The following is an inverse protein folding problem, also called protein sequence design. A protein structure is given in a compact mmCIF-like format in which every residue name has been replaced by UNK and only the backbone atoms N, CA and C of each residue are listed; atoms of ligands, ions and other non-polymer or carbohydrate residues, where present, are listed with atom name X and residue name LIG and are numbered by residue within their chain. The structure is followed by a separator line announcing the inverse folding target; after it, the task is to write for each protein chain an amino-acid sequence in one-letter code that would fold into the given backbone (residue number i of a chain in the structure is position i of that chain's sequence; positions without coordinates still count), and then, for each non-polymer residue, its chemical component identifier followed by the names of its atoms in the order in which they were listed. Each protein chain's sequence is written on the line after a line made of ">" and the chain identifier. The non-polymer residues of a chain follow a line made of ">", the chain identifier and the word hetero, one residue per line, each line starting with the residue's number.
data_IF_553949611501
#
_entry.id   IF_553949611501
#
_cell.length_a   1.000
_cell.length_b   1.000
_cell.length_c   1.000
_cell.angle_alpha   90.00
_cell.angle_beta   90.00
_cell.angle_gamma   90.00
#
_symmetry.space_group_name_H-M   'P 1'
#
loop_
_entity.id
_entity.type
_entity.pdbx_description
1 polymer ?
#
# COMPACT_ATOMS: atom_id res chain seq x y z
N UNK A 1 -47.08 -35.38 1.98
CA UNK A 1 -46.97 -33.52 2.04
C UNK A 1 -48.56 -33.23 2.79
N UNK A 2 -48.67 -32.71 3.58
CA UNK A 2 -49.66 -32.43 4.44
C UNK A 2 -50.32 -30.98 3.80
N UNK A 3 -51.44 -31.16 3.37
CA UNK A 3 -52.07 -29.89 2.86
C UNK A 3 -52.19 -29.07 3.64
N UNK A 4 -51.29 -28.47 4.66
CA UNK A 4 -51.42 -27.18 5.40
C UNK A 4 -49.98 -26.16 5.28
N UNK A 5 -50.44 -25.15 4.32
CA UNK A 5 -49.60 -24.20 3.64
C UNK A 5 -48.54 -23.66 4.84
N UNK A 6 -49.17 -23.13 5.92
CA UNK A 6 -48.55 -23.07 7.25
C UNK A 6 -47.76 -23.72 7.78
N UNK A 7 -47.76 -24.79 8.23
CA UNK A 7 -46.81 -26.38 8.53
C UNK A 7 -45.58 -26.34 7.77
N UNK A 8 -45.96 -26.12 6.36
CA UNK A 8 -44.43 -26.05 5.43
C UNK A 8 -44.00 -25.11 5.50
N UNK A 9 -44.55 -24.06 5.33
CA UNK A 9 -43.55 -22.97 5.76
C UNK A 9 -42.84 -22.34 6.81
N UNK A 10 -43.76 -22.89 8.14
CA UNK A 10 -42.93 -22.84 9.33
C UNK A 10 -41.88 -23.89 9.65
N UNK A 11 -41.77 -25.28 8.92
CA UNK A 11 -40.85 -26.04 8.51
C UNK A 11 -39.74 -25.60 8.19
N UNK A 12 -39.94 -25.18 6.63
CA UNK A 12 -38.56 -24.28 6.14
C UNK A 12 -37.83 -23.25 7.03
N UNK A 13 -38.86 -21.78 7.74
CA UNK A 13 -38.21 -21.27 8.52
C UNK A 13 -37.11 -21.85 9.25
N UNK A 14 -37.75 -22.64 10.26
CA UNK A 14 -36.43 -23.00 10.82
C UNK A 14 -35.68 -24.11 10.37
N UNK A 15 -35.80 -24.96 9.73
CA UNK A 15 -34.74 -25.46 9.05
C UNK A 15 -33.88 -25.30 8.22
N UNK A 16 -34.51 -24.32 6.99
CA UNK A 16 -33.75 -23.73 6.22
C UNK A 16 -32.79 -22.27 6.47
N UNK A 17 -33.97 -21.39 7.59
CA UNK A 17 -33.45 -20.03 8.08
C UNK A 17 -32.08 -20.52 9.16
N UNK A 18 -32.44 -21.72 9.91
CA UNK A 18 -31.00 -21.86 10.36
C UNK A 18 -29.76 -22.19 9.46
N UNK A 19 -29.89 -22.83 8.52
CA UNK A 19 -28.79 -22.62 7.95
C UNK A 19 -27.95 -21.55 6.87
N UNK A 20 -29.03 -20.89 6.48
CA UNK A 20 -29.06 -19.65 5.87
C UNK A 20 -28.44 -18.42 7.28
N UNK A 21 -28.93 -18.84 8.29
CA UNK A 21 -28.37 -17.84 8.89
C UNK A 21 -27.05 -17.85 9.38
N UNK A 22 -26.61 -19.52 10.08
CA UNK A 22 -24.77 -19.93 9.72
C UNK A 22 -24.13 -18.98 8.62
N UNK A 23 -24.82 -19.42 8.19
CA UNK A 23 -24.13 -19.25 6.25
C UNK A 23 -23.95 -17.03 6.25
N UNK A 24 -24.78 -16.82 6.32
CA UNK A 24 -24.71 -15.23 6.55
C UNK A 24 -24.27 -14.74 7.65
N UNK A 25 -24.33 -15.65 8.89
CA UNK A 25 -23.07 -14.68 9.71
C UNK A 25 -21.59 -15.10 9.66
N UNK A 26 -21.63 -16.53 8.62
CA UNK A 26 -20.02 -17.11 8.56
C UNK A 26 -19.61 -15.76 7.20
N UNK A 27 -20.79 -15.28 6.76
CA UNK A 27 -19.81 -14.42 5.61
C UNK A 27 -19.87 -12.81 6.27
N UNK A 28 -20.59 -12.53 6.72
CA UNK A 28 -20.67 -11.21 7.62
C UNK A 28 -19.14 -10.87 8.73
N UNK A 29 -18.72 -12.04 9.45
CA UNK A 29 -17.91 -11.94 10.08
C UNK A 29 -16.30 -12.20 9.12
N UNK A 30 -16.53 -12.83 7.74
CA UNK A 30 -15.54 -12.90 6.77
C UNK A 30 -15.16 -11.58 6.16
N UNK A 31 -16.18 -10.83 6.24
CA UNK A 31 -16.39 -9.08 5.63
C UNK A 31 -15.65 -7.74 7.43
N UNK A 32 -16.10 -8.37 8.29
CA UNK A 32 -15.88 -7.79 8.93
C UNK A 32 -14.38 -8.21 9.70
N UNK A 33 -13.40 -8.85 8.93
CA UNK A 33 -12.13 -8.77 9.36
C UNK A 33 -11.61 -7.81 9.17
N UNK A 34 -11.86 -6.95 7.91
CA UNK A 34 -11.20 -5.80 6.95
C UNK A 34 -11.25 -4.61 8.04
N UNK A 35 -12.10 -5.14 9.58
CA UNK A 35 -12.28 -3.80 10.40
C UNK A 35 -11.23 -3.76 10.78
N UNK A 36 -10.49 -4.99 10.67
CA UNK A 36 -8.81 -5.14 11.50
C UNK A 36 -7.70 -4.20 10.80
N UNK A 37 -8.00 -3.99 9.63
CA UNK A 37 -6.49 -3.75 8.50
C UNK A 37 -6.42 -1.82 9.23
N UNK A 38 -5.14 -1.46 8.31
CA UNK A 38 -5.49 0.16 8.40
C UNK A 38 -5.93 0.82 7.56
N UNK A 39 -6.12 0.23 6.66
CA UNK A 39 -6.88 0.99 5.20
C UNK A 39 -8.33 1.40 5.74
N UNK A 40 -8.62 2.82 5.88
CA UNK A 40 -9.50 3.61 6.28
C UNK A 40 -11.53 2.83 5.01
N UNK A 41 -10.28 2.98 3.93
CA UNK A 41 -11.81 2.10 2.54
C UNK A 41 -11.82 0.53 2.84
N UNK A 42 -11.18 -0.36 3.29
CA UNK A 42 -11.53 -1.47 3.43
C UNK A 42 -12.69 -1.60 4.76
N UNK A 43 -11.57 -0.51 6.02
CA UNK A 43 -12.61 -0.82 7.06
C UNK A 43 -13.64 -0.10 6.86
N UNK A 44 -14.43 0.70 6.25
CA UNK A 44 -16.02 1.05 5.61
C UNK A 44 -16.40 -0.10 4.87
N UNK A 45 -15.42 -0.68 3.99
CA UNK A 45 -16.25 -1.51 3.02
C UNK A 45 -16.66 -2.74 3.93
N UNK A 46 -15.90 -3.48 5.05
CA UNK A 46 -16.06 -4.75 5.88
C UNK A 46 -16.65 -4.04 6.56
N UNK A 47 -17.54 -2.46 7.27
CA UNK A 47 -18.47 -2.41 8.24
C UNK A 47 -20.05 -2.34 7.63
N UNK A 48 -20.04 -2.11 6.27
CA UNK A 48 -20.70 -1.52 5.44
C UNK A 48 -21.35 -2.60 5.08
N UNK A 49 -20.42 -4.00 4.77
CA UNK A 49 -20.93 -4.75 4.06
C UNK A 49 -21.92 -6.02 5.09
N UNK A 50 -20.88 -6.17 6.48
CA UNK A 50 -21.13 -6.94 7.04
C UNK A 50 -22.51 -6.84 7.58
N UNK A 51 -22.93 -5.41 7.94
CA UNK A 51 -24.25 -5.05 8.33
C UNK A 51 -25.71 -5.14 7.38
N UNK A 52 -24.80 -5.07 5.92
CA UNK A 52 -26.09 -5.19 4.74
C UNK A 52 -26.54 -7.05 4.66
N UNK A 53 -25.29 -8.05 4.89
CA UNK A 53 -25.48 -9.19 4.83
C UNK A 53 -26.80 -9.26 6.09
N UNK A 54 -26.54 -9.03 6.89
CA UNK A 54 -27.36 -9.20 8.37
C UNK A 54 -28.95 -8.52 7.51
N UNK A 55 -28.55 -7.37 7.88
CA UNK A 55 -29.69 -6.83 7.21
C UNK A 55 -30.66 -7.49 5.90
N UNK A 56 -29.66 -8.06 4.70
CA UNK A 56 -30.39 -8.67 3.66
C UNK A 56 -31.05 -9.98 4.60
N UNK A 57 -30.28 -10.47 5.21
CA UNK A 57 -31.09 -11.89 5.90
C UNK A 57 -32.52 -11.81 6.99
N UNK A 58 -32.12 -11.10 7.44
CA UNK A 58 -33.47 -10.45 8.34
C UNK A 58 -34.72 -9.99 7.05
N UNK A 59 -34.20 -9.14 6.20
CA UNK A 59 -35.43 -9.05 5.10
C UNK A 59 -36.15 -10.09 4.56
N UNK A 60 -34.83 -11.23 4.06
CA UNK A 60 -35.48 -12.34 3.28
C UNK A 60 -36.33 -13.03 4.35
N UNK A 61 -35.96 -13.53 5.73
CA UNK A 61 -36.98 -13.89 6.62
C UNK A 61 -38.42 -13.45 6.41
N UNK A 62 -38.71 -12.55 6.29
CA UNK A 62 -40.13 -11.71 5.96
C UNK A 62 -40.65 -11.96 4.65
N UNK A 63 -39.77 -11.46 3.53
CA UNK A 63 -40.09 -11.60 2.31
C UNK A 63 -40.24 -13.16 1.70
N UNK A 64 -39.40 -13.81 1.53
CA UNK A 64 -39.72 -15.42 0.98
C UNK A 64 -40.98 -15.89 2.05
N UNK A 65 -41.19 -16.08 2.55
CA UNK A 65 -42.66 -16.66 3.53
C UNK A 65 -43.75 -16.01 2.37
N UNK A 66 -43.53 -14.53 2.86
CA UNK A 66 -44.71 -13.85 2.22
C UNK A 66 -45.17 -14.24 0.77
N UNK A 67 -44.13 -14.21 -0.27
CA UNK A 67 -44.06 -14.29 -1.48
C UNK A 67 -44.83 -15.64 -1.77
N UNK A 68 -43.81 -16.56 -0.94
CA UNK A 68 -44.39 -17.88 -1.14
C UNK A 68 -46.37 -18.28 -0.72
N UNK A 69 -46.44 -17.15 0.12
CA UNK A 69 -47.74 -17.34 0.73
C UNK A 69 -48.83 -17.14 -0.50
N UNK A 70 -48.51 -16.47 -1.50
CA UNK A 70 -49.09 -15.80 -2.59
C UNK A 70 -49.18 -17.00 -3.49
N UNK A 71 -48.02 -17.60 -3.73
CA UNK A 71 -47.61 -18.71 -4.93
C UNK A 71 -49.13 -19.94 -4.96
N UNK A 72 -49.13 -20.08 -5.54
CA UNK A 72 -49.83 -21.44 -6.13
C UNK A 72 -48.71 -22.80 -5.88
N UNK A 73 -49.61 -24.03 -5.08
CA UNK A 73 -49.25 -24.69 -4.60
C UNK A 73 -48.14 -25.65 -6.20
N UNK A 74 -46.87 -25.99 -5.64
CA UNK A 74 -46.17 -26.69 -7.04
C UNK A 74 -46.91 -28.18 -8.23
N UNK A 75 -46.99 -27.75 -8.86
CA UNK A 75 -47.64 -29.12 -10.07
C UNK A 75 -46.56 -30.08 -9.58
N UNK A 76 -47.33 -31.47 -10.32
CA UNK A 76 -46.39 -32.98 -10.02
C UNK A 76 -45.12 -32.64 -10.76
N UNK A 77 -45.48 -32.06 -11.86
CA UNK A 77 -44.38 -32.35 -13.26
C UNK A 77 -43.51 -30.81 -12.61
N UNK A 78 -43.67 -30.07 -11.50
CA UNK A 78 -42.53 -29.41 -11.37
C UNK A 78 -41.71 -29.85 -10.16
N UNK A 79 -41.30 -31.11 -9.55
CA UNK A 79 -41.23 -32.20 -8.74
C UNK A 79 -40.25 -33.23 -9.67
N UNK A 80 -40.86 -33.57 -10.92
CA UNK A 80 -40.21 -34.33 -11.49
C UNK A 80 -38.55 -34.52 -11.58
N UNK A 81 -38.21 -33.21 -12.39
CA UNK A 81 -36.72 -32.95 -12.72
C UNK A 81 -36.15 -32.70 -11.24
N UNK A 82 -36.54 -32.79 -9.77
CA UNK A 82 -36.07 -33.57 -8.66
C UNK A 82 -35.66 -34.76 -8.50
N UNK A 83 -36.29 -35.92 -9.29
CA UNK A 83 -35.65 -37.22 -9.29
C UNK A 83 -34.85 -37.66 -11.01
N UNK A 84 -34.22 -36.81 -11.36
CA UNK A 84 -33.45 -36.98 -12.41
C UNK A 84 -32.43 -37.70 -12.07
N UNK A 85 -31.79 -38.68 -12.51
CA UNK A 85 -30.61 -39.76 -11.92
C UNK A 85 -29.49 -38.93 -11.64
N UNK A 86 -29.37 -37.98 -12.44
CA UNK A 86 -27.93 -37.20 -12.61
C UNK A 86 -27.56 -36.45 -10.94
N UNK A 87 -28.70 -35.93 -10.50
CA UNK A 87 -28.79 -35.45 -9.14
C UNK A 87 -28.89 -36.06 -8.01
N UNK A 88 -30.33 -37.38 -8.59
CA UNK A 88 -30.38 -37.99 -6.96
C UNK A 88 -28.86 -39.17 -7.03
N UNK A 89 -28.26 -39.55 -8.02
CA UNK A 89 -26.63 -39.84 -8.06
C UNK A 89 -25.83 -39.27 -7.07
N UNK A 90 -25.94 -37.71 -7.78
CA UNK A 90 -24.72 -36.70 -7.15
C UNK A 90 -25.23 -36.81 -5.58
N UNK A 91 -26.17 -36.30 -5.05
CA UNK A 91 -26.63 -36.24 -3.75
C UNK A 91 -26.36 -37.56 -3.08
N UNK A 92 -27.26 -39.08 -3.65
CA UNK A 92 -26.54 -39.74 -3.04
C UNK A 92 -24.98 -40.25 -2.68
N UNK A 93 -24.26 -39.76 -3.83
CA UNK A 93 -22.62 -39.96 -3.19
C UNK A 93 -22.04 -39.16 -2.43
N UNK A 94 -22.85 -38.04 -2.47
CA UNK A 94 -22.61 -37.24 -0.87
C UNK A 94 -22.81 -37.38 0.55
N UNK A 95 -24.29 -38.30 0.50
CA UNK A 95 -24.69 -38.38 1.17
C UNK A 95 -23.65 -39.69 2.14
N UNK A 96 -23.37 -40.52 0.64
CA UNK A 96 -22.49 -42.25 1.16
C UNK A 96 -20.76 -41.84 1.89
N UNK A 97 -20.35 -40.91 1.01
CA UNK A 97 -19.10 -39.53 1.53
C UNK A 97 -19.31 -39.55 2.85
N UNK A 98 -19.92 -38.96 3.15
CA UNK A 98 -20.25 -37.95 4.52
C UNK A 98 -20.24 -39.16 5.62
N UNK A 99 -21.72 -40.38 5.53
CA UNK A 99 -22.09 -40.81 6.59
C UNK A 99 -21.10 -42.09 6.49
N UNK A 100 -20.47 -42.83 5.47
CA UNK A 100 -19.44 -43.82 5.59
C UNK A 100 -18.41 -43.83 5.11
N UNK A 101 -17.44 -42.53 4.80
CA UNK A 101 -16.54 -42.60 4.69
C UNK A 101 -15.99 -41.12 5.46
N UNK A 102 -16.63 -40.50 6.85
CA UNK A 102 -16.20 -39.60 6.76
C UNK A 102 -14.63 -39.22 7.12
N UNK A 103 -14.00 -40.16 7.36
CA UNK A 103 -12.51 -39.58 7.55
C UNK A 103 -11.61 -39.94 6.05
N UNK A 104 -12.14 -40.21 5.29
CA UNK A 104 -11.92 -39.79 3.35
C UNK A 104 -12.02 -37.79 3.57
N UNK A 105 -13.40 -37.64 4.62
CA UNK A 105 -13.69 -36.43 4.06
C UNK A 105 -12.91 -35.14 4.59
N UNK A 106 -12.57 -35.55 6.23
CA UNK A 106 -11.70 -34.88 6.72
C UNK A 106 -10.33 -35.12 6.45
N UNK A 107 -10.20 -36.17 5.78
CA UNK A 107 -8.15 -35.97 5.27
C UNK A 107 -8.54 -35.23 4.00
N UNK A 108 -9.94 -34.98 2.75
CA UNK A 108 -9.61 -34.15 2.29
C UNK A 108 -9.70 -32.58 3.02
N UNK A 109 -10.19 -32.19 3.87
CA UNK A 109 -10.17 -31.53 4.19
C UNK A 109 -8.86 -30.84 4.70
N UNK A 110 -8.48 -31.58 6.21
CA UNK A 110 -7.19 -31.19 5.81
C UNK A 110 -6.12 -31.07 5.01
N UNK A 111 -6.05 -31.97 3.82
CA UNK A 111 -5.36 -31.50 2.62
C UNK A 111 -5.30 -30.44 2.23
N UNK A 112 -6.65 -29.50 1.88
CA UNK A 112 -6.95 -28.69 1.74
C UNK A 112 -7.01 -27.57 2.18
N UNK A 113 -6.60 -27.40 3.73
CA UNK A 113 -6.05 -26.67 4.79
C UNK A 113 -4.36 -26.76 5.03
N UNK A 114 -3.68 -27.70 4.82
CA UNK A 114 -2.10 -27.85 4.60
C UNK A 114 -2.29 -27.22 3.21
N UNK A 115 -3.05 -27.36 2.13
CA UNK A 115 -2.37 -26.48 0.67
C UNK A 115 -2.44 -25.15 0.66
N UNK A 116 -3.70 -24.54 1.42
CA UNK A 116 -4.02 -23.35 1.75
C UNK A 116 -2.59 -22.77 2.68
N UNK A 117 -2.40 -23.23 3.96
CA UNK A 117 -1.27 -23.21 4.66
C UNK A 117 -0.03 -22.77 3.95
N UNK A 118 0.52 -23.82 3.04
CA UNK A 118 1.76 -23.56 2.40
C UNK A 118 1.57 -22.21 0.86
N UNK A 119 0.61 -22.37 0.70
CA UNK A 119 -0.22 -21.18 -0.47
C UNK A 119 0.09 -19.72 0.57
N UNK A 120 -0.34 -19.82 1.32
CA UNK A 120 -0.44 -18.08 2.09
C UNK A 120 0.89 -18.24 2.13
N UNK A 121 1.88 -19.02 2.57
CA UNK A 121 3.57 -18.89 2.96
C UNK A 121 4.00 -18.69 1.72
N UNK A 122 3.59 -18.97 0.17
CA UNK A 122 3.96 -18.54 -0.61
C UNK A 122 3.69 -17.22 -1.32
N UNK A 123 2.59 -16.48 -0.79
CA UNK A 123 2.48 -15.72 -1.52
C UNK A 123 3.47 -14.41 -1.14
N UNK A 124 3.84 -13.71 -2.16
CA UNK A 124 4.81 -12.32 -2.03
C UNK A 124 4.01 -11.50 -2.23
N UNK A 125 3.79 -10.95 -1.52
CA UNK A 125 3.23 -9.76 -1.57
C UNK A 125 3.68 -8.14 -1.92
N UNK A 126 3.77 -7.93 -3.42
CA UNK A 126 4.12 -6.96 -3.92
C UNK A 126 3.17 -5.67 -4.40
N UNK A 127 2.88 -5.26 -3.24
CA UNK A 127 1.88 -3.73 -3.76
C UNK A 127 2.88 -2.88 -4.97
N UNK A 128 2.25 -2.87 -6.15
CA UNK A 128 2.54 -1.75 -6.92
C UNK A 128 1.38 -1.02 -7.24
N UNK A 129 1.75 0.00 -7.59
CA UNK A 129 0.52 1.52 -7.46
C UNK A 129 0.46 1.29 -8.99
N UNK A 130 0.90 1.03 -9.90
CA UNK A 130 0.88 0.77 -11.47
C UNK A 130 0.54 -0.52 -11.56
N UNK A 131 0.47 -1.65 -11.28
CA UNK A 131 -0.39 -2.70 -11.32
C UNK A 131 -1.86 -2.66 -11.52
N UNK A 132 -1.95 -1.85 -10.46
CA UNK A 132 -3.04 -1.73 -10.16
C UNK A 132 -4.10 -0.83 -11.22
N UNK A 133 -3.53 -0.28 -11.58
CA UNK A 133 -4.57 0.83 -12.76
C UNK A 133 -4.77 0.00 -13.94
N UNK A 134 -6.00 0.43 -14.56
CA UNK A 134 -6.04 0.71 -16.05
C UNK A 134 -5.21 1.09 -16.86
N UNK A 135 -4.42 -0.35 -17.69
CA UNK A 135 -3.21 -0.18 -18.73
C UNK A 135 -3.69 1.01 -19.80
N UNK A 136 -5.33 1.22 -20.40
CA UNK A 136 -6.09 2.15 -21.09
C UNK A 136 -6.32 3.13 -20.86
N UNK A 137 -5.56 3.48 -19.36
CA UNK A 137 -6.10 4.88 -19.36
C UNK A 137 -4.61 6.35 -19.54
N UNK A 138 -5.03 7.27 -20.50
CA UNK A 138 -3.64 8.51 -20.35
C UNK A 138 -3.19 8.76 -19.15
N UNK A 139 -3.22 8.41 -18.45
CA UNK A 139 -2.64 8.81 -16.67
C UNK A 139 -1.65 7.52 -16.62
N UNK A 140 -1.88 6.54 -17.47
CA UNK A 140 -0.69 5.36 -16.60
C UNK A 140 0.13 5.48 -18.14
N UNK A 141 0.21 5.92 -19.33
CA UNK A 141 1.19 6.51 -20.37
C UNK A 141 1.89 8.03 -19.67
N UNK A 142 1.39 8.72 -18.78
CA UNK A 142 1.65 9.60 -18.17
C UNK A 142 2.96 9.74 -17.16
N UNK A 143 2.56 8.83 -16.44
CA UNK A 143 3.21 8.14 -15.29
C UNK A 143 4.68 7.15 -16.13
N UNK A 144 4.06 6.84 -16.80
CA UNK A 144 5.05 5.86 -17.38
C UNK A 144 6.36 6.33 -18.07
N UNK A 145 6.61 7.86 -18.87
CA UNK A 145 6.81 8.69 -19.64
C UNK A 145 7.69 9.28 -18.04
N UNK A 146 7.28 9.68 -17.38
CA UNK A 146 8.11 10.09 -15.70
C UNK A 146 8.70 9.32 -15.46
N UNK A 147 8.54 8.28 -15.39
CA UNK A 147 9.16 6.73 -14.85
C UNK A 147 10.39 6.80 -16.09
N UNK A 148 10.16 6.75 -16.99
CA UNK A 148 11.32 6.38 -17.96
C UNK A 148 12.04 7.49 -18.07
N UNK A 149 11.79 8.76 -18.49
CA UNK A 149 12.62 9.87 -18.39
C UNK A 149 13.20 10.72 -17.33
N UNK A 150 12.62 10.41 -15.78
CA UNK A 150 12.94 10.60 -14.45
C UNK A 150 13.44 9.71 -14.13
N UNK A 151 13.26 8.99 -14.06
CA UNK A 151 14.27 7.45 -13.19
C UNK A 151 13.32 7.32 -11.91
N UNK A 152 12.04 7.60 -12.08
CA UNK A 152 11.40 7.49 -10.91
C UNK A 152 10.28 8.15 -10.94
N UNK A 153 8.87 8.30 -10.38
CA UNK A 153 7.89 8.79 -10.04
C UNK A 153 7.14 8.53 -8.51
N UNK A 154 7.78 7.61 -7.65
CA UNK A 154 8.08 8.06 -5.84
C UNK A 154 8.42 9.09 -4.98
N UNK A 155 8.24 9.71 -4.88
CA UNK A 155 9.16 11.10 -4.19
C UNK A 155 9.73 10.37 -2.67
N UNK A 156 10.68 10.25 -2.78
CA UNK A 156 11.51 9.82 -1.79
C UNK A 156 12.71 10.98 -1.13
N UNK A 157 12.15 11.36 0.37
CA UNK A 157 12.61 12.53 1.00
C UNK A 157 13.31 12.56 2.06
N UNK A 158 14.47 12.41 2.02
CA UNK A 158 15.57 12.23 3.79
C UNK A 158 15.83 13.50 4.19
N UNK A 159 15.63 13.69 5.28
CA UNK A 159 15.46 14.69 6.33
C UNK A 159 16.96 14.95 6.64
N UNK A 160 17.89 15.73 7.25
CA UNK A 160 19.17 15.65 8.20
C UNK A 160 18.97 16.99 8.78
N UNK A 161 18.75 16.51 10.05
CA UNK A 161 19.38 16.94 11.24
C UNK A 161 20.73 17.10 11.83
N UNK A 162 20.95 18.78 11.28
CA UNK A 162 22.62 18.99 11.93
C UNK A 162 22.80 19.27 13.37
N UNK A 163 21.53 19.40 14.23
CA UNK A 163 21.40 19.57 15.80
C UNK A 163 21.62 20.85 15.99
N UNK A 164 22.28 21.84 15.12
CA UNK A 164 22.82 23.30 15.41
C UNK A 164 22.00 24.44 14.44
N UNK A 165 21.56 25.52 14.66
CA UNK A 165 21.41 26.55 14.40
C UNK A 165 21.88 26.81 12.95
N UNK A 166 22.06 27.20 12.02
CA UNK A 166 22.40 27.19 10.82
C UNK A 166 23.46 26.32 10.15
N UNK A 167 23.27 25.13 10.95
CA UNK A 167 24.43 23.88 10.80
C UNK A 167 24.54 23.24 9.63
N UNK A 168 23.59 23.21 8.48
CA UNK A 168 23.06 22.90 6.89
C UNK A 168 24.42 23.88 6.08
N UNK A 169 24.71 25.08 6.27
CA UNK A 169 25.16 25.89 5.80
C UNK A 169 27.10 25.43 5.78
N UNK A 170 27.16 24.74 6.85
CA UNK A 170 28.68 24.74 7.04
C UNK A 170 29.06 23.62 5.96
N UNK A 171 30.70 24.17 5.50
CA UNK A 171 31.43 23.24 4.81
C UNK A 171 31.19 21.60 4.83
N UNK A 172 31.60 21.21 5.98
CA UNK A 172 31.63 20.15 6.56
C UNK A 172 30.36 19.22 6.59
N UNK A 173 29.23 20.09 6.70
CA UNK A 173 27.95 19.39 6.28
C UNK A 173 27.41 19.64 4.92
N UNK A 174 27.77 20.15 4.50
CA UNK A 174 27.81 20.43 2.98
C UNK A 174 28.69 19.01 2.04
N UNK A 175 29.31 18.74 2.56
CA UNK A 175 30.25 18.05 2.26
C UNK A 175 30.25 16.46 2.18
N UNK A 176 29.79 16.29 3.12
CA UNK A 176 29.02 15.01 4.23
C UNK A 176 27.64 15.12 3.07
N UNK A 177 26.76 15.78 2.95
CA UNK A 177 25.57 15.96 2.01
C UNK A 177 26.15 15.24 0.14
N UNK A 178 26.87 15.99 0.07
CA UNK A 178 27.47 15.75 -1.09
C UNK A 178 27.75 14.32 -1.66
N UNK A 179 28.86 13.84 -0.26
CA UNK A 179 28.84 12.49 -0.60
C UNK A 179 27.63 11.37 -0.58
N UNK A 180 26.61 11.74 0.59
CA UNK A 180 25.66 11.14 0.58
C UNK A 180 24.31 11.09 -1.02
N UNK A 181 25.00 12.51 -1.93
CA UNK A 181 24.42 12.58 -2.93
C UNK A 181 24.75 11.35 -3.34
N UNK A 182 25.99 11.62 -3.91
CA UNK A 182 27.03 10.60 -4.84
C UNK A 182 26.74 9.31 -4.53
N UNK A 183 26.52 8.73 -3.18
CA UNK A 183 26.02 7.17 -2.75
C UNK A 183 24.34 7.37 -3.03
N UNK A 184 23.57 7.95 -3.34
CA UNK A 184 22.25 7.86 -3.41
C UNK A 184 21.89 7.59 -5.07
N UNK A 185 23.25 8.40 -5.69
CA UNK A 185 23.16 8.46 -7.11
C UNK A 185 23.54 6.99 -7.75
N UNK A 186 24.42 6.02 -7.16
CA UNK A 186 24.60 4.88 -7.09
C UNK A 186 23.67 3.90 -6.99
N UNK A 187 22.98 4.05 -6.38
CA UNK A 187 21.71 3.05 -6.12
C UNK A 187 20.40 3.23 -7.56
N UNK A 188 20.54 2.17 -8.50
CA UNK A 188 19.81 1.73 -9.50
C UNK A 188 18.23 2.43 -9.25
N UNK A 189 17.88 2.20 -8.31
CA UNK A 189 16.39 2.15 -8.01
C UNK A 189 15.89 3.84 -7.83
N UNK A 190 16.73 4.70 -7.65
CA UNK A 190 16.70 6.28 -7.53
C UNK A 190 17.36 6.62 -8.61
N UNK A 191 16.16 8.20 -8.38
CA UNK A 191 16.63 9.13 -9.90
C UNK A 191 18.06 10.23 -9.06
N UNK A 192 18.58 10.72 -9.94
CA UNK A 192 19.48 12.00 -9.37
C UNK A 192 19.13 12.89 -7.98
N UNK A 193 19.44 12.55 -7.09
CA UNK A 193 19.13 13.68 -6.35
C UNK A 193 19.65 14.88 -6.08
N UNK A 194 18.35 15.67 -5.30
CA UNK A 194 18.65 17.32 -5.45
C UNK A 194 18.40 18.17 -4.30
N UNK A 195 19.47 18.45 -3.49
CA UNK A 195 19.36 19.44 -2.44
C UNK A 195 19.99 20.81 -2.26
N UNK A 196 20.82 21.30 -0.99
CA UNK A 196 20.80 22.47 -1.05
C UNK A 196 22.25 22.50 -1.37
N UNK A 197 22.79 21.39 -1.67
CA UNK A 197 24.17 21.30 -2.20
C UNK A 197 24.58 21.57 -3.85
N UNK A 198 23.48 20.86 -4.34
CA UNK A 198 23.38 21.80 -5.90
C UNK A 198 22.89 22.88 -6.15
N UNK A 199 22.45 23.97 -5.23
CA UNK A 199 21.82 25.37 -5.14
C UNK A 199 23.49 26.08 -4.85
N UNK A 200 24.41 25.49 -3.76
CA UNK A 200 25.68 25.78 -3.36
C UNK A 200 26.51 25.97 -4.85
N UNK A 201 26.73 24.21 -5.49
CA UNK A 201 27.52 24.50 -6.46
C UNK A 201 26.89 25.49 -7.98
N UNK A 202 25.42 25.46 -7.93
CA UNK A 202 25.70 26.31 -8.84
C UNK A 202 25.57 27.62 -8.73
N UNK A 203 25.77 28.54 -7.39
CA UNK A 203 26.02 29.80 -7.44
C UNK A 203 27.08 30.06 -7.38
N UNK A 204 28.14 29.18 -7.46
CA UNK A 204 29.63 29.30 -7.61
C UNK A 204 30.04 29.05 -8.89
N UNK A 205 29.10 28.25 -9.71
CA UNK A 205 29.38 27.81 -11.01
C UNK A 205 28.83 29.39 -11.52
N UNK A 206 27.71 29.81 -11.10
CA UNK A 206 27.47 30.98 -11.65
C UNK A 206 28.16 32.66 -11.34
N UNK A 207 28.86 32.70 -9.82
CA UNK A 207 29.76 33.61 -9.57
C UNK A 207 30.96 33.47 -10.66
N UNK A 208 31.40 32.28 -11.02
CA UNK A 208 32.43 32.44 -11.92
C UNK A 208 31.87 32.56 -13.36
N UNK A 209 31.16 33.06 -13.98
CA UNK A 209 30.14 33.52 -15.46
C UNK A 209 29.86 32.03 -15.96
N UNK A 210 29.31 31.38 -15.16
CA UNK A 210 28.54 30.10 -15.47
C UNK A 210 29.43 28.79 -16.02
N UNK A 211 30.64 29.35 -15.68
CA UNK A 211 31.62 28.02 -16.38
C UNK A 211 31.57 26.56 -15.46
N UNK A 212 31.19 25.59 -16.52
CA UNK A 212 31.06 24.55 -15.65
C UNK A 212 31.94 23.81 -14.62
N UNK A 213 33.48 24.23 -15.21
CA UNK A 213 34.36 23.82 -14.31
C UNK A 213 34.35 24.13 -13.24
N UNK A 214 33.59 25.01 -12.49
CA UNK A 214 33.31 25.10 -11.13
C UNK A 214 32.18 24.79 -10.28
N UNK A 215 31.21 23.81 -10.99
CA UNK A 215 29.81 23.11 -10.62
C UNK A 215 31.01 21.91 -9.33
N UNK A 216 31.61 22.73 -8.72
CA UNK A 216 32.04 21.98 -7.40
C UNK A 216 31.28 22.51 -6.13
N UNK A 217 31.85 22.43 -4.95
CA UNK A 217 31.78 22.96 -3.43
C UNK A 217 32.47 23.98 -3.45
N UNK A 218 32.52 25.17 -2.99
CA UNK A 218 33.53 26.31 -2.49
C UNK A 218 34.23 25.58 -1.42
N UNK A 219 35.52 26.01 -1.48
CA UNK A 219 36.84 25.62 -0.44
C UNK A 219 36.33 27.08 0.26
N UNK A 220 37.12 26.72 1.74
CA UNK A 220 37.65 27.37 2.97
C UNK A 220 37.38 29.24 2.54
N UNK A 221 38.27 29.38 1.34
CA UNK A 221 37.99 30.83 1.09
C UNK A 221 36.83 31.29 0.39
N UNK A 222 36.47 30.43 -0.82
CA UNK A 222 35.82 30.54 -1.29
C UNK A 222 34.04 31.10 -0.61
N UNK A 223 33.86 29.97 0.53
CA UNK A 223 32.91 30.29 1.30
C UNK A 223 32.23 31.65 1.69
N UNK A 224 33.36 32.28 2.13
CA UNK A 224 33.06 33.82 2.46
C UNK A 224 32.47 34.70 1.64
N UNK A 225 32.23 34.36 0.31
CA UNK A 225 31.50 35.35 -0.61
C UNK A 225 30.72 34.47 -1.49
N UNK A 226 30.78 33.03 -1.67
CA UNK A 226 29.89 32.67 -2.59
C UNK A 226 28.59 32.40 -1.86
N UNK A 227 28.25 31.90 -0.41
CA UNK A 227 27.00 31.95 0.70
C UNK A 227 26.31 32.79 0.43
N UNK A 228 26.90 34.21 0.67
CA UNK A 228 26.10 35.51 0.91
C UNK A 228 25.80 36.01 -0.32
N UNK A 229 26.52 35.36 -1.64
CA UNK A 229 26.03 35.28 -3.07
C UNK A 229 24.78 34.36 -3.20
N UNK A 230 24.86 33.26 -3.04
CA UNK A 230 23.62 32.49 -2.93
C UNK A 230 21.99 33.57 -1.95
N UNK A 231 22.92 33.75 -0.89
CA UNK A 231 21.78 34.08 0.04
C UNK A 231 20.88 35.52 -0.79
N UNK A 232 21.64 36.89 -0.96
CA UNK A 232 21.26 37.79 -1.76
C UNK A 232 20.73 37.47 -3.02
N UNK A 233 21.29 36.31 -3.52
CA UNK A 233 20.60 36.29 -4.54
C UNK A 233 18.71 35.74 -4.56
N UNK A 234 18.62 34.97 -3.48
CA UNK A 234 17.81 34.31 -2.90
C UNK A 234 16.84 35.29 -2.40
N UNK A 235 16.73 36.10 -2.20
CA UNK A 235 15.94 37.37 -1.23
C UNK A 235 15.07 38.01 -1.79
N UNK A 236 15.43 38.51 -3.70
CA UNK A 236 14.17 39.12 -4.34
C UNK A 236 13.65 38.43 -5.17
N UNK A 237 13.10 36.94 -4.44
CA UNK A 237 12.74 35.75 -5.58
C UNK A 237 11.28 35.28 -4.93
N UNK A 238 10.18 35.68 -5.16
CA UNK A 238 9.12 35.61 -4.63
C UNK A 238 8.99 33.99 -4.43
N UNK A 239 9.71 33.22 -5.12
CA UNK A 239 10.07 31.60 -4.76
C UNK A 239 11.65 31.51 -4.12
N UNK A 240 11.99 32.20 -3.28
CA UNK A 240 12.84 31.74 -2.52
C UNK A 240 13.65 30.16 -2.74
N UNK A 241 14.18 29.19 -3.50
CA UNK A 241 14.70 27.63 -3.74
C UNK A 241 15.38 27.05 -2.56
N UNK A 242 15.88 28.26 -1.69
CA UNK A 242 16.39 27.37 -0.45
C UNK A 242 15.77 27.22 0.40
N UNK A 243 14.40 27.46 0.53
CA UNK A 243 13.27 27.43 1.94
C UNK A 243 12.51 26.32 1.01
N UNK A 244 12.98 25.31 -0.47
CA UNK A 244 12.39 24.47 0.05
C UNK A 244 13.39 23.05 -0.15
N UNK A 245 14.83 23.21 0.49
CA UNK A 245 15.88 22.75 1.00
C UNK A 245 16.27 23.02 2.19
N UNK A 246 16.14 23.73 3.01
CA UNK A 246 16.23 23.84 4.32
C UNK A 246 15.76 24.44 5.11
N UNK A 247 15.18 24.54 6.64
CA UNK A 247 14.18 25.18 7.14
C UNK A 247 14.61 26.78 7.65
N UNK A 248 13.48 27.66 8.25
CA UNK A 248 13.84 28.22 8.73
C UNK A 248 15.39 29.11 9.62
N UNK A 249 15.42 28.26 10.28
CA UNK A 249 16.66 27.90 11.20
C UNK A 249 18.09 27.84 10.77
N UNK A 250 18.09 27.07 9.59
CA UNK A 250 19.24 26.30 9.08
C UNK A 250 19.64 25.36 9.57
N UNK A 251 18.74 24.79 10.46
CA UNK A 251 19.10 23.27 11.48
C UNK A 251 18.98 22.36 10.17
N UNK A 252 17.57 21.99 9.83
CA UNK A 252 17.33 20.99 8.68
C UNK A 252 17.89 20.97 7.34
N UNK A 253 18.24 19.80 6.83
CA UNK A 253 18.15 19.93 5.21
C UNK A 253 17.19 19.26 4.68
N UNK A 254 17.25 18.98 3.15
CA UNK A 254 16.26 17.92 2.43
C UNK A 254 17.35 17.90 1.68
N UNK A 255 16.68 16.44 1.35
CA UNK A 255 17.50 16.00 -0.16
C UNK A 255 16.53 15.14 -0.46
N UNK A 256 16.39 16.01 -1.86
CA UNK A 256 14.72 14.72 -2.73
C UNK A 256 15.48 14.17 -3.60
N UNK A 257 14.78 13.02 -3.86
CA UNK A 257 15.08 12.23 -5.15
C UNK A 257 13.66 11.30 -5.28
N UNK A 258 13.66 10.90 -6.48
CA UNK A 258 12.61 9.80 -6.90
C UNK A 258 13.10 8.83 -7.18
N UNK A 259 11.50 7.77 -6.55
CA UNK A 259 12.38 6.24 -6.73
C UNK A 259 11.70 5.71 -7.74
N UNK A 260 12.04 4.87 -8.66
CA UNK A 260 11.49 4.16 -9.76
C UNK A 260 10.08 3.15 -9.17
N UNK A 261 9.12 2.73 -10.02
CA UNK A 261 8.01 1.67 -8.94
C UNK A 261 8.99 0.38 -9.05
N UNK A 262 8.86 -0.22 -7.82
CA UNK A 262 9.33 -1.52 -7.25
C UNK A 262 8.23 -2.60 -6.21
N UNK A 263 8.68 -3.80 -5.85
CA UNK A 263 7.99 -3.90 -5.17
C UNK A 263 8.48 -3.46 -3.73
N UNK A 264 7.00 -3.89 -2.99
CA UNK A 264 7.59 -3.24 -0.99
C UNK A 264 8.94 -4.27 -0.96
N UNK A 265 8.94 -5.25 -1.22
CA UNK A 265 10.27 -5.67 -0.58
C UNK A 265 11.79 -5.11 -1.03
N UNK A 266 11.24 -4.46 -2.21
CA UNK A 266 12.55 -4.18 -2.89
C UNK A 266 12.65 -2.64 -2.55
N UNK A 267 11.79 -1.82 -2.27
CA UNK A 267 11.61 -0.91 -1.10
C UNK A 267 12.04 -0.79 0.02
N UNK A 268 12.01 -1.91 1.21
CA UNK A 268 12.41 -1.98 2.05
C UNK A 268 13.73 -2.20 1.75
N UNK A 269 14.52 -2.85 0.93
CA UNK A 269 16.06 -2.95 0.65
C UNK A 269 16.64 -1.79 0.45
N UNK A 270 15.68 -1.30 -0.61
CA UNK A 270 16.75 0.50 -0.95
C UNK A 270 16.37 0.86 0.60
N UNK A 271 15.42 1.32 1.29
CA UNK A 271 15.33 2.15 2.74
C UNK A 271 16.32 1.58 3.66
N UNK A 272 16.44 0.27 3.45
CA UNK A 272 17.85 -0.02 4.80
C UNK A 272 19.04 -0.13 4.23
N UNK A 273 19.44 0.00 2.82
CA UNK A 273 20.61 0.86 2.20
C UNK A 273 21.07 2.10 2.40
N UNK A 274 20.06 3.03 2.24
CA UNK A 274 19.88 4.16 2.33
C UNK A 274 20.28 5.05 3.92
N UNK A 275 19.87 3.94 5.02
CA UNK A 275 19.75 4.28 6.29
C UNK A 275 21.61 3.89 6.73
N UNK A 276 21.83 3.04 6.39
CA UNK A 276 22.90 2.14 6.20
C UNK A 276 24.24 3.22 5.78
N UNK A 277 24.14 3.97 4.70
CA UNK A 277 24.56 4.66 4.21
C UNK A 277 24.65 6.50 5.06
N UNK A 278 23.75 6.64 5.09
CA UNK A 278 23.13 7.46 6.18
C UNK A 278 23.71 7.75 7.33
N UNK A 279 23.80 7.16 8.18
CA UNK A 279 24.32 6.50 9.36
C UNK A 279 25.94 6.09 9.58
N UNK A 280 26.54 5.54 8.41
CA UNK A 280 28.09 5.85 8.06
C UNK A 280 28.63 6.93 7.83
N UNK A 281 27.74 8.35 7.52
CA UNK A 281 28.52 9.44 7.03
C UNK A 281 27.69 10.43 8.46
N UNK A 282 26.64 10.25 8.85
CA UNK A 282 26.21 11.65 9.81
C UNK A 282 26.76 10.83 11.82
N UNK A 283 26.76 9.11 11.65
CA UNK A 283 26.51 8.84 13.17
C UNK A 283 28.24 8.96 13.58
N UNK A 284 29.06 9.62 12.75
CA UNK A 284 30.29 9.53 13.12
C UNK A 284 30.90 10.50 14.34
N UNK A 285 29.92 11.67 13.99
CA UNK A 285 30.59 12.82 15.26
C UNK A 285 29.06 12.98 16.24
N UNK A 286 29.05 11.74 17.31
CA UNK A 286 28.38 12.11 18.80
C UNK A 286 27.17 11.44 18.65
N UNK A 287 26.90 10.37 19.77
CA UNK A 287 26.00 9.95 20.40
C UNK A 287 24.33 10.02 20.21
N UNK A 288 23.34 9.45 19.88
CA UNK A 288 22.01 9.85 20.20
C UNK A 288 21.62 10.89 18.77
N UNK A 289 21.41 9.98 17.78
CA UNK A 289 20.74 10.82 16.96
C UNK A 289 18.97 9.92 16.65
N UNK A 290 18.00 9.74 16.84
CA UNK A 290 16.90 9.34 16.67
C UNK A 290 17.13 10.04 14.84
N UNK A 291 17.50 8.55 13.77
CA UNK A 291 16.75 9.45 12.25
C UNK A 291 15.49 9.01 12.33
N UNK A 292 14.27 9.83 12.41
CA UNK A 292 13.24 9.37 11.86
C UNK A 292 13.32 9.52 10.45
N UNK A 293 12.87 8.58 9.72
CA UNK A 293 12.89 8.65 8.32
C UNK A 293 11.36 8.23 8.19
N UNK A 294 10.62 9.07 8.40
CA UNK A 294 8.99 9.45 8.00
C UNK A 294 8.77 10.00 6.43
N UNK A 295 9.04 8.19 5.54
CA UNK A 295 8.47 8.15 4.79
C UNK A 295 6.79 8.39 4.97
N UNK A 296 5.60 9.23 4.29
CA UNK A 296 4.31 9.25 4.80
C UNK A 296 3.97 8.41 3.75
N UNK A 297 3.76 7.10 4.19
CA UNK A 297 2.77 6.03 3.37
C UNK A 297 1.44 6.50 3.83
N UNK A 298 0.83 7.60 2.65
CA UNK A 298 -1.04 8.04 2.63
C UNK A 298 -1.16 6.74 1.72
#
# INVERSE_FOLDING_TARGET
>A
AHGNRAKGLQRVLTKVGTATFITNVTTAVGFATFIITDNKLLQEFGIVTSINIMALFVLSLFVIPIFFSFMPLPKEKHLEHLERGYLVNFKNWIIDQVKYHNVRVYGVAVGILIIGIIGIYKINISGSILEDMPKNNAFFEDIRFFEKEFKGVLPVEILIDTKRKKGVMKISTLKKMDELQSEIEAIPELSKPVSIVNLVKFSKQAYYNGNPAFYDLPDSQEQAFILPYLKNSSKDSKNNPLKSYVDSTGQYARISTFMREVSTDEMVKVEEKLNDRINKLFRSEEHTSELQSRLPIS
#
